data_IF_302076984085
#
_entry.id   IF_302076984085
#
_cell.length_a   1.000
_cell.length_b   1.000
_cell.length_c   1.000
_cell.angle_alpha   90.00
_cell.angle_beta   90.00
_cell.angle_gamma   90.00
#
_symmetry.space_group_name_H-M   'P 1'
#
loop_
_entity.id
_entity.type
_entity.pdbx_description
1 polymer ?
#
# COMPACT_ATOMS: atom_id res chain seq x y z
N UNK A 1 35.47 -17.88 34.12
CA UNK A 1 35.04 -18.00 33.07
C UNK A 1 35.20 -16.12 32.58
N UNK A 2 36.49 -15.74 31.96
CA UNK A 2 36.85 -14.52 31.92
C UNK A 2 36.30 -14.02 30.92
N UNK A 3 35.95 -11.89 31.46
CA UNK A 3 34.58 -11.12 30.45
C UNK A 3 36.34 -10.37 29.86
N UNK A 4 35.92 -10.44 28.37
CA UNK A 4 36.54 -9.82 27.61
C UNK A 4 36.13 -8.57 27.53
N UNK A 5 36.48 -7.19 27.60
CA UNK A 5 36.42 -6.08 27.74
C UNK A 5 37.06 -5.03 26.65
N UNK A 6 36.35 -4.83 25.37
CA UNK A 6 36.86 -4.06 23.99
C UNK A 6 36.60 -2.66 24.27
N UNK A 7 38.06 -2.00 24.33
CA UNK A 7 38.09 -0.72 24.22
C UNK A 7 38.29 -0.01 22.96
N UNK A 8 37.77 0.91 23.08
CA UNK A 8 37.60 1.95 21.93
C UNK A 8 38.61 2.75 22.18
N UNK A 9 39.55 2.68 21.11
CA UNK A 9 40.77 3.78 20.89
C UNK A 9 39.74 5.31 20.33
N UNK A 10 39.83 6.53 20.90
CA UNK A 10 39.73 7.28 20.05
C UNK A 10 40.81 8.24 19.55
N UNK A 11 40.93 8.38 18.68
CA UNK A 11 42.22 8.84 18.17
C UNK A 11 41.59 10.55 17.30
N UNK A 12 42.19 11.53 18.48
CA UNK A 12 42.37 12.76 17.74
C UNK A 12 43.54 13.18 16.87
N UNK A 13 43.31 13.89 15.56
CA UNK A 13 44.59 14.74 14.88
C UNK A 13 43.42 15.58 13.62
N UNK A 14 43.87 16.47 13.34
CA UNK A 14 44.93 17.53 13.50
C UNK A 14 44.46 18.93 12.75
N UNK A 15 44.26 20.07 13.21
CA UNK A 15 43.79 21.14 12.87
C UNK A 15 44.99 21.31 11.86
N UNK A 16 44.91 21.79 10.54
CA UNK A 16 45.42 22.92 9.92
C UNK A 16 44.43 23.97 9.15
N UNK A 17 44.89 25.15 10.07
CA UNK A 17 44.37 26.28 9.15
C UNK A 17 45.15 26.84 8.31
N UNK A 18 44.80 27.51 6.78
CA UNK A 18 45.44 28.17 5.75
C UNK A 18 44.88 28.75 5.34
N UNK A 19 45.11 29.94 5.46
CA UNK A 19 44.15 31.32 5.53
C UNK A 19 45.11 31.81 4.02
N UNK A 20 43.57 32.70 3.22
CA UNK A 20 43.71 33.37 2.39
C UNK A 20 44.20 33.36 0.77
N UNK A 21 42.90 33.67 -0.05
CA UNK A 21 43.40 34.73 -0.85
C UNK A 21 41.91 35.33 -1.36
N UNK A 22 41.74 36.23 -1.48
CA UNK A 22 40.41 36.69 -2.10
C UNK A 22 40.94 36.94 -3.45
N UNK A 23 39.85 36.57 -4.58
CA UNK A 23 39.51 37.17 -6.28
C UNK A 23 38.00 36.41 -6.38
N UNK A 24 37.75 37.85 -6.93
CA UNK A 24 36.48 37.89 -7.99
C UNK A 24 35.25 36.95 -7.86
N UNK A 25 34.21 37.54 -7.00
CA UNK A 25 32.93 37.50 -7.18
C UNK A 25 32.20 37.54 -8.26
N UNK A 26 32.36 36.10 -8.87
CA UNK A 26 31.74 36.16 -10.15
C UNK A 26 30.17 35.31 -9.93
N UNK A 27 29.19 36.15 -9.81
CA UNK A 27 28.00 36.27 -9.66
C UNK A 27 27.55 35.38 -10.79
N UNK A 28 27.54 33.77 -10.51
CA UNK A 28 26.84 32.71 -10.72
C UNK A 28 25.27 32.86 -10.65
N UNK A 29 24.89 33.16 -10.90
CA UNK A 29 22.90 32.77 -10.97
C UNK A 29 23.17 31.62 -11.39
N UNK A 30 22.83 30.96 -10.54
CA UNK A 30 22.68 28.99 -10.47
C UNK A 30 21.16 29.19 -10.52
N UNK A 31 20.69 29.41 -11.48
CA UNK A 31 18.88 28.99 -11.70
C UNK A 31 18.87 27.66 -10.47
N UNK A 32 18.69 28.14 -9.76
CA UNK A 32 17.49 27.40 -8.30
C UNK A 32 16.26 26.48 -9.54
N UNK A 33 17.02 25.19 -9.87
CA UNK A 33 15.87 24.39 -10.64
C UNK A 33 14.69 24.64 -9.57
N UNK A 34 14.09 25.00 -9.27
CA UNK A 34 12.63 24.64 -8.52
C UNK A 34 12.72 23.30 -8.83
N UNK A 35 12.31 22.58 -8.53
CA UNK A 35 11.80 21.31 -9.05
C UNK A 35 10.19 21.71 -8.30
N UNK A 36 9.24 21.15 -9.38
CA UNK A 36 8.24 21.62 -8.85
C UNK A 36 7.61 20.78 -8.15
N UNK A 37 7.54 21.01 -6.65
CA UNK A 37 6.87 20.02 -5.74
C UNK A 37 6.14 19.54 -6.88
N UNK A 38 5.73 18.01 -7.39
CA UNK A 38 4.31 17.51 -8.36
C UNK A 38 4.16 17.14 -6.98
N UNK A 39 3.05 17.55 -6.31
CA UNK A 39 1.70 17.29 -5.36
C UNK A 39 1.52 15.76 -5.69
N UNK A 40 2.01 14.70 -4.68
CA UNK A 40 1.30 13.25 -4.97
C UNK A 40 0.21 13.36 -5.86
N UNK A 41 -0.41 12.16 -6.50
CA UNK A 41 -1.94 11.81 -6.75
C UNK A 41 -2.88 11.81 -5.51
N UNK A 42 -3.57 12.15 -5.33
CA UNK A 42 -4.98 11.69 -4.44
C UNK A 42 -5.82 10.99 -4.75
N UNK A 43 -5.97 9.54 -4.90
CA UNK A 43 -7.11 8.63 -4.75
C UNK A 43 -8.41 8.50 -4.26
N UNK A 44 -9.40 8.61 -4.70
CA UNK A 44 -10.37 8.02 -4.82
C UNK A 44 -11.21 6.70 -4.68
N UNK A 45 -11.61 6.10 -3.17
CA UNK A 45 -12.35 4.91 -3.55
C UNK A 45 -13.58 4.55 -3.91
N UNK A 46 -14.49 5.61 -3.78
CA UNK A 46 -15.90 5.69 -3.69
C UNK A 46 -16.06 5.78 -5.05
N UNK A 47 -16.61 5.23 -5.98
CA UNK A 47 -17.20 5.36 -8.00
C UNK A 47 -16.03 4.48 -8.22
N UNK A 48 -15.11 3.51 -7.66
CA UNK A 48 -14.27 3.22 -8.28
C UNK A 48 -14.54 1.71 -8.66
N UNK A 49 -14.80 1.31 -9.93
CA UNK A 49 -14.59 -0.11 -10.16
C UNK A 49 -13.04 -0.78 -10.59
N UNK A 50 -13.22 -1.71 -10.03
CA UNK A 50 -11.74 -2.86 -9.71
C UNK A 50 -11.73 -3.66 -10.12
N UNK A 51 -10.79 -4.05 -10.92
CA UNK A 51 -10.55 -5.95 -11.13
C UNK A 51 -9.38 -6.24 -10.17
N UNK A 52 -9.64 -7.50 -9.41
CA UNK A 52 -8.35 -7.67 -8.34
C UNK A 52 -8.18 -8.91 -9.12
N UNK A 53 -6.91 -9.10 -9.05
CA UNK A 53 -5.89 -10.39 -9.83
C UNK A 53 -5.39 -10.97 -9.00
N UNK A 54 -5.97 -12.13 -8.19
CA UNK A 54 -5.21 -12.36 -6.76
C UNK A 54 -4.02 -13.43 -7.59
N UNK A 55 -2.88 -14.24 -6.29
CA UNK A 55 -1.95 -15.10 -6.88
C UNK A 55 -2.94 -16.29 -6.35
N UNK A 56 -2.69 -17.62 -7.03
CA UNK A 56 -3.74 -18.96 -6.98
C UNK A 56 -4.97 -18.72 -8.22
N UNK A 57 -5.08 -17.99 -8.75
CA UNK A 57 -6.23 -17.43 -10.12
C UNK A 57 -7.20 -17.11 -9.62
N UNK A 58 -7.77 -16.88 -8.41
CA UNK A 58 -8.57 -16.01 -7.51
C UNK A 58 -8.71 -14.42 -8.69
N UNK A 59 -10.33 -14.28 -9.20
CA UNK A 59 -10.27 -13.18 -9.68
C UNK A 59 -11.45 -12.17 -9.02
N UNK A 60 -11.81 -10.97 -8.63
CA UNK A 60 -13.16 -10.27 -8.33
C UNK A 60 -12.96 -8.80 -8.94
N UNK A 61 -14.15 -8.79 -9.49
CA UNK A 61 -14.59 -7.48 -10.05
C UNK A 61 -15.43 -6.67 -8.80
N UNK A 62 -14.98 -5.78 -8.04
CA UNK A 62 -15.31 -4.78 -7.13
C UNK A 62 -15.19 -3.36 -7.59
N UNK A 63 -16.65 -3.04 -6.99
CA UNK A 63 -17.40 -1.29 -7.54
C UNK A 63 -18.02 -1.18 -6.17
N UNK A 64 -17.29 0.30 -5.32
CA UNK A 64 -17.05 1.09 -4.25
C UNK A 64 -18.33 1.96 -4.54
N UNK A 65 -19.50 1.58 -4.72
CA UNK A 65 -20.51 2.24 -4.80
C UNK A 65 -21.01 3.48 -3.90
N UNK A 66 -20.74 3.63 -2.16
CA UNK A 66 -20.64 4.73 -1.29
C UNK A 66 -19.72 4.23 -0.27
N UNK A 67 -19.57 5.30 0.90
CA UNK A 67 -18.97 5.08 2.33
C UNK A 67 -19.39 3.38 2.78
N UNK A 68 -20.60 2.94 2.72
CA UNK A 68 -20.46 2.18 3.37
C UNK A 68 -20.95 0.84 2.77
N UNK A 69 -21.12 0.83 1.15
CA UNK A 69 -21.74 -0.61 0.19
C UNK A 69 -20.27 -0.67 -0.62
N UNK A 70 -20.56 -1.49 -1.07
CA UNK A 70 -19.42 -2.34 -1.92
C UNK A 70 -20.54 -3.40 -2.71
N UNK A 71 -20.30 -3.92 -3.96
CA UNK A 71 -20.96 -4.48 -5.02
C UNK A 71 -19.53 -5.52 -5.58
N UNK A 72 -19.19 -6.73 -5.75
CA UNK A 72 -18.63 -7.46 -5.91
C UNK A 72 -18.74 -8.63 -6.44
N UNK A 73 -17.91 -9.20 -7.38
CA UNK A 73 -17.87 -10.16 -8.42
C UNK A 73 -16.94 -11.12 -8.40
N UNK A 74 -16.64 -12.22 -7.99
CA UNK A 74 -15.57 -13.06 -7.41
C UNK A 74 -15.74 -14.57 -8.05
N UNK A 75 -14.55 -14.52 -8.91
CA UNK A 75 -14.36 -16.09 -9.61
C UNK A 75 -13.37 -17.12 -9.17
N UNK A 76 -13.30 -18.09 -8.64
CA UNK A 76 -12.67 -19.06 -8.46
C UNK A 76 -13.24 -20.62 -9.53
N UNK A 77 -11.67 -20.84 -9.75
CA UNK A 77 -11.87 -22.53 -10.30
C UNK A 77 -13.06 -21.85 -11.99
N UNK A 78 -13.71 -20.96 -11.93
CA UNK A 78 -14.55 -21.02 -13.41
C UNK A 78 -15.86 -20.68 -12.37
N UNK A 79 -16.20 -20.63 -10.84
CA UNK A 79 -17.61 -20.32 -9.94
C UNK A 79 -17.63 -19.11 -9.95
N UNK A 80 -18.66 -18.54 -10.01
CA UNK A 80 -18.78 -17.07 -9.82
C UNK A 80 -19.93 -17.23 -8.38
N UNK A 81 -19.45 -16.10 -7.38
CA UNK A 81 -20.27 -15.52 -6.82
C UNK A 81 -20.04 -13.96 -6.68
N UNK A 82 -21.28 -13.74 -6.75
CA UNK A 82 -21.93 -11.98 -6.53
C UNK A 82 -22.72 -11.83 -5.68
N UNK A 83 -21.90 -10.58 -4.71
CA UNK A 83 -23.20 -10.15 -3.93
C UNK A 83 -22.32 -8.69 -3.83
N UNK A 84 -23.27 -8.31 -2.75
CA UNK A 84 -23.46 -6.71 -2.34
C UNK A 84 -23.30 -6.87 -0.98
N UNK A 85 -22.25 -6.26 0.12
CA UNK A 85 -21.93 -6.62 1.22
C UNK A 85 -21.78 -4.85 1.85
N UNK A 86 -22.21 -4.87 3.21
CA UNK A 86 -21.99 -3.38 3.45
C UNK A 86 -20.43 -3.57 4.24
N UNK A 87 -19.88 -2.22 3.95
CA UNK A 87 -18.64 -2.48 4.34
C UNK A 87 -17.98 -1.14 5.39
N UNK A 88 -16.48 -1.54 5.80
CA UNK A 88 -16.39 -0.23 6.68
C UNK A 88 -14.76 -0.02 6.11
N UNK A 89 -14.32 1.30 5.70
CA UNK A 89 -13.20 1.59 4.96
C UNK A 89 -12.75 2.77 5.50
N UNK A 90 -11.30 2.79 5.58
CA UNK A 90 -10.70 4.02 5.88
C UNK A 90 -9.58 3.80 4.94
N UNK A 91 -9.15 5.44 4.52
CA UNK A 91 -8.07 6.27 4.13
C UNK A 91 -6.88 5.59 4.58
N UNK A 92 -5.72 5.49 4.26
CA UNK A 92 -4.29 5.05 5.08
C UNK A 92 -3.58 6.51 4.79
N UNK A 93 -3.58 6.59 3.35
CA UNK A 93 -2.78 7.99 2.49
C UNK A 93 -3.24 8.36 1.24
N UNK A 94 -2.86 9.13 0.99
CA UNK A 94 -3.02 9.63 -0.71
C UNK A 94 -2.90 8.58 -1.60
N UNK A 95 -3.03 7.68 -1.43
CA UNK A 95 -3.36 6.42 -2.35
C UNK A 95 -3.61 4.98 -1.97
N UNK A 96 -3.55 4.70 -0.22
CA UNK A 96 -3.85 3.48 0.33
C UNK A 96 -5.79 3.87 1.04
N UNK A 97 -5.82 2.56 0.95
CA UNK A 97 -7.06 2.09 1.37
C UNK A 97 -7.14 1.24 2.28
N UNK A 98 -8.08 1.05 3.36
CA UNK A 98 -8.06 -0.16 4.13
C UNK A 98 -9.80 -0.14 3.95
N UNK A 99 -10.66 -1.56 3.49
CA UNK A 99 -11.46 -2.06 3.72
C UNK A 99 -12.03 -3.33 4.06
N UNK A 100 -13.02 -3.87 4.79
CA UNK A 100 -13.34 -4.56 5.99
C UNK A 100 -15.08 -5.14 5.05
N UNK A 101 -15.69 -6.11 4.94
CA UNK A 101 -16.47 -6.32 4.93
C UNK A 101 -16.71 -7.80 5.46
N UNK A 102 -17.67 -8.60 5.73
CA UNK A 102 -18.34 -9.66 6.04
C UNK A 102 -19.33 -10.32 4.32
N UNK A 103 -18.93 -11.76 4.17
CA UNK A 103 -19.58 -11.93 2.93
C UNK A 103 -21.07 -13.07 3.82
N UNK A 104 -21.88 -13.32 2.50
CA UNK A 104 -23.16 -13.53 3.08
C UNK A 104 -22.61 -15.65 3.45
N UNK A 105 -21.72 -15.94 3.45
CA UNK A 105 -21.22 -17.03 4.03
C UNK A 105 -20.52 -16.97 5.73
N UNK A 106 -19.89 -15.73 6.11
CA UNK A 106 -19.23 -15.78 7.15
C UNK A 106 -18.21 -15.22 6.71
N UNK A 107 -17.24 -15.46 5.67
CA UNK A 107 -16.20 -14.74 5.18
C UNK A 107 -15.74 -13.80 5.28
N UNK A 108 -15.16 -13.47 6.83
CA UNK A 108 -14.65 -11.68 6.98
C UNK A 108 -13.18 -11.49 5.93
N UNK A 109 -13.49 -10.68 5.27
CA UNK A 109 -12.06 -10.05 4.42
C UNK A 109 -11.85 -8.84 4.88
N UNK A 110 -10.66 -8.27 4.85
CA UNK A 110 -9.63 -7.51 5.19
C UNK A 110 -8.98 -7.11 3.95
N UNK A 111 -8.83 -6.25 3.38
CA UNK A 111 -8.33 -5.65 2.59
C UNK A 111 -7.85 -4.09 2.53
N UNK A 112 -6.29 -4.34 1.52
CA UNK A 112 -5.40 -2.97 1.78
C UNK A 112 -5.14 -2.64 -0.14
N UNK A 113 -6.04 -1.45 -0.32
CA UNK A 113 -5.48 -1.24 -1.81
C UNK A 113 -4.54 -0.43 -1.77
N UNK A 114 -3.33 -0.40 -2.85
CA UNK A 114 -2.88 0.63 -3.33
C UNK A 114 -2.70 0.46 -4.67
N UNK A 115 -3.62 2.27 -4.91
CA UNK A 115 -4.01 2.62 -6.34
C UNK A 115 -2.71 2.81 -7.11
N UNK A 116 -1.71 3.27 -6.65
CA UNK A 116 -0.23 4.43 -6.84
C UNK A 116 0.37 2.99 -7.25
N UNK A 117 0.58 1.78 -6.45
CA UNK A 117 1.44 0.87 -7.04
C UNK A 117 0.58 -0.27 -7.47
N UNK A 118 -0.90 -0.24 -7.71
CA UNK A 118 -1.41 -1.07 -8.06
C UNK A 118 -1.47 -2.31 -7.63
N UNK A 119 -1.38 -2.50 -6.15
CA UNK A 119 -1.53 -3.62 -5.83
C UNK A 119 -2.65 -3.79 -4.81
N UNK A 120 -3.27 -5.09 -4.38
CA UNK A 120 -4.17 -5.29 -3.34
C UNK A 120 -3.39 -6.95 -2.41
N UNK A 121 -3.64 -6.27 -1.39
CA UNK A 121 -3.33 -7.69 0.05
C UNK A 121 -5.00 -7.64 0.89
N UNK A 122 -5.00 -9.02 0.50
CA UNK A 122 -6.41 -9.35 1.68
C UNK A 122 -5.93 -10.42 2.40
N UNK A 123 -6.45 -10.19 3.83
CA UNK A 123 -6.48 -11.16 4.63
C UNK A 123 -8.02 -11.40 4.85
N UNK A 124 -8.25 -13.05 4.72
CA UNK A 124 -9.58 -13.68 4.72
C UNK A 124 -9.56 -14.73 6.21
N UNK A 125 -10.47 -14.55 6.61
CA UNK A 125 -11.25 -15.36 7.57
C UNK A 125 -12.40 -16.27 7.68
N UNK A 126 -12.60 -17.35 7.23
CA UNK A 126 -13.42 -18.33 6.93
C UNK A 126 -13.81 -19.68 7.94
N UNK A 127 -14.71 -19.95 7.85
CA UNK A 127 -14.85 -21.16 8.58
C UNK A 127 -15.37 -22.47 7.30
N UNK A 128 -13.83 -23.37 7.44
CA UNK A 128 -14.10 -24.90 6.71
C UNK A 128 -14.91 -25.72 6.87
N UNK A 129 -15.02 -26.60 5.91
CA UNK A 129 -16.33 -27.98 5.74
C UNK A 129 -16.21 -28.91 6.82
N UNK A 130 -15.22 -28.89 7.95
CA UNK A 130 -15.12 -29.48 9.31
C UNK A 130 -15.56 -28.29 10.27
N UNK A 131 -16.41 -27.09 9.99
CA UNK A 131 -16.58 -26.57 10.91
C UNK A 131 -15.66 -25.82 12.03
N UNK A 132 -14.13 -25.28 11.77
CA UNK A 132 -13.13 -24.38 11.98
C UNK A 132 -12.65 -23.50 11.60
N UNK A 133 -12.21 -22.15 12.10
CA UNK A 133 -11.90 -21.33 11.32
C UNK A 133 -10.99 -21.37 10.99
N UNK A 134 -10.43 -20.81 10.06
CA UNK A 134 -9.03 -20.77 8.73
C UNK A 134 -8.95 -19.25 8.74
N UNK A 135 -7.58 -19.26 8.07
CA UNK A 135 -7.70 -18.21 7.88
C UNK A 135 -6.05 -17.76 6.49
N UNK A 136 -6.33 -16.80 5.25
CA UNK A 136 -5.62 -16.91 4.21
C UNK A 136 -5.32 -15.67 4.21
N UNK A 137 -4.01 -15.21 3.82
CA UNK A 137 -3.57 -14.43 3.26
C UNK A 137 -3.01 -14.06 1.68
N UNK A 138 -3.85 -13.45 0.75
CA UNK A 138 -3.66 -13.50 -0.79
C UNK A 138 -3.42 -11.56 -0.89
N UNK A 139 -2.19 -12.16 -2.02
CA UNK A 139 -1.71 -10.76 -2.39
C UNK A 139 -1.93 -10.86 -4.08
N UNK A 140 -2.07 -9.82 -4.74
CA UNK A 140 -2.42 -9.64 -6.05
C UNK A 140 -2.40 -8.10 -6.85
N UNK A 141 -2.84 -8.14 -7.85
CA UNK A 141 -2.89 -6.74 -8.68
C UNK A 141 -3.94 -6.36 -8.94
N UNK A 142 -4.04 -4.77 -8.83
CA UNK A 142 -5.39 -3.91 -9.09
C UNK A 142 -5.23 -3.68 -10.34
N UNK A 143 -6.17 -3.37 -10.72
CA UNK A 143 -6.35 -2.75 -12.72
C UNK A 143 -7.93 -1.89 -12.38
N UNK A 144 -7.65 -0.61 -12.33
CA UNK A 144 -8.30 0.11 -12.38
C UNK A 144 -9.90 -0.20 -14.05
N UNK A 145 -11.07 -0.22 -13.96
CA UNK A 145 -12.02 -0.59 -14.67
C UNK A 145 -12.76 1.06 -15.17
N UNK A 146 -12.40 1.15 -16.56
CA UNK A 146 -13.50 2.60 -16.65
C UNK A 146 -12.23 3.49 -17.41
N UNK A 147 -11.14 3.54 -17.33
CA UNK A 147 -10.34 4.76 -18.26
C UNK A 147 -10.28 4.05 -19.59
#
# INVERSE_FOLDING_TARGET
>A
MKKKTVRIALALCGLFFVASNNAKRKKLLSSENVEADQAEPTYELIGQRVQLLYEGGMKAEVQYLNDTTLHRKTTVNGSVAEERNTMVQRRIDNSRFFVNWIEYDGTTASQVLDFKEKTVTVFLTFTGPDGTRHSQLLSGRLELQGE
#
